data_IF_732561482944
#
_entry.id   IF_732561482944
#
_cell.length_a   1.000
_cell.length_b   1.000
_cell.length_c   1.000
_cell.angle_alpha   90.00
_cell.angle_beta   90.00
_cell.angle_gamma   90.00
#
_symmetry.space_group_name_H-M   'P 1'
#
loop_
_entity.id
_entity.type
_entity.pdbx_description
1 polymer ?
#
# COMPACT_ATOMS: atom_id res chain seq x y z
N UNK A 1 -12.45 -35.07 19.09
CA UNK A 1 -11.66 -34.10 19.71
C UNK A 1 -11.83 -33.89 21.10
N UNK A 2 -10.85 -33.80 22.36
CA UNK A 2 -11.44 -33.42 23.40
C UNK A 2 -11.22 -31.97 23.33
N UNK A 3 -10.25 -31.28 22.89
CA UNK A 3 -10.34 -29.91 22.87
C UNK A 3 -11.82 -29.21 22.37
N UNK A 4 -12.13 -29.84 21.63
CA UNK A 4 -14.17 -29.69 21.09
C UNK A 4 -14.71 -30.08 22.00
N UNK A 5 -14.81 -31.07 22.56
CA UNK A 5 -15.71 -31.85 23.97
C UNK A 5 -15.68 -30.73 24.79
N UNK A 6 -13.94 -29.77 25.56
CA UNK A 6 -13.68 -29.34 26.42
C UNK A 6 -14.66 -27.86 26.04
N UNK A 7 -14.35 -27.37 25.09
CA UNK A 7 -14.80 -25.81 24.67
C UNK A 7 -16.43 -25.90 24.67
N UNK A 8 -17.47 -26.96 24.72
CA UNK A 8 -18.77 -26.88 24.00
C UNK A 8 -19.09 -27.08 25.17
N UNK A 9 -18.75 -27.73 26.32
CA UNK A 9 -19.56 -28.16 27.55
C UNK A 9 -18.91 -26.85 29.01
N UNK A 10 -18.41 -25.67 28.51
CA UNK A 10 -18.09 -24.90 28.95
C UNK A 10 -19.12 -23.88 29.67
N UNK A 11 -19.38 -22.97 30.29
CA UNK A 11 -20.62 -22.37 30.40
C UNK A 11 -19.93 -20.51 30.04
N UNK A 12 -18.91 -20.56 29.44
CA UNK A 12 -18.72 -19.13 29.22
C UNK A 12 -18.04 -20.04 27.30
N UNK A 13 -18.42 -20.27 26.26
CA UNK A 13 -17.99 -20.53 25.32
C UNK A 13 -16.98 -19.62 24.77
N UNK A 14 -17.60 -18.41 24.31
CA UNK A 14 -16.78 -17.28 23.72
C UNK A 14 -15.40 -16.83 24.47
N UNK A 15 -15.85 -17.09 25.72
CA UNK A 15 -14.20 -16.95 26.84
C UNK A 15 -13.11 -17.77 26.37
N UNK A 16 -13.66 -19.17 26.11
CA UNK A 16 -13.00 -20.36 26.27
C UNK A 16 -12.42 -19.99 24.93
N UNK A 17 -12.76 -20.12 23.45
CA UNK A 17 -12.37 -19.77 22.41
C UNK A 17 -11.13 -18.68 22.64
N UNK A 18 -11.43 -17.44 22.78
CA UNK A 18 -10.30 -16.82 23.18
C UNK A 18 -9.25 -16.89 23.62
N UNK A 19 -9.27 -17.51 24.63
CA UNK A 19 -8.26 -18.39 25.66
C UNK A 19 -7.49 -19.55 25.13
N UNK A 20 -7.86 -20.21 24.08
CA UNK A 20 -7.52 -21.27 23.19
C UNK A 20 -6.60 -20.89 22.94
N UNK A 21 -7.35 -19.57 22.03
CA UNK A 21 -6.11 -19.02 20.86
C UNK A 21 -5.12 -18.68 21.59
N UNK A 22 -5.08 -17.42 22.73
CA UNK A 22 -3.83 -17.06 23.41
C UNK A 22 -3.06 -18.26 23.97
N UNK A 23 -3.66 -18.89 24.47
CA UNK A 23 -2.98 -20.10 24.74
C UNK A 23 -2.05 -20.64 23.73
N UNK A 24 -2.73 -21.13 22.34
CA UNK A 24 -2.10 -21.70 21.34
C UNK A 24 -0.99 -20.80 21.05
N UNK A 25 -1.34 -19.57 20.98
CA UNK A 25 -0.06 -18.66 20.23
C UNK A 25 1.00 -18.69 21.40
N UNK A 26 0.63 -18.95 22.94
CA UNK A 26 1.77 -18.70 23.85
C UNK A 26 2.56 -20.03 24.34
N UNK A 27 2.01 -20.94 23.84
CA UNK A 27 2.56 -22.13 24.78
C UNK A 27 2.73 -23.25 23.63
N UNK A 28 2.20 -23.12 22.58
CA UNK A 28 2.02 -24.20 21.19
C UNK A 28 3.55 -23.70 20.46
N UNK A 29 4.54 -24.43 20.76
CA UNK A 29 5.48 -23.99 19.95
C UNK A 29 5.68 -24.66 18.56
N UNK A 30 4.82 -26.20 18.08
CA UNK A 30 4.76 -26.35 17.09
C UNK A 30 4.04 -25.70 16.12
N UNK A 31 4.47 -25.35 15.07
CA UNK A 31 3.39 -24.77 13.98
C UNK A 31 2.59 -25.62 13.20
N UNK A 32 2.80 -26.67 12.79
CA UNK A 32 1.84 -27.70 12.80
C UNK A 32 0.77 -27.88 13.22
N UNK A 33 0.60 -28.48 14.67
CA UNK A 33 0.03 -28.58 15.79
C UNK A 33 -0.80 -27.34 15.84
N UNK A 34 -0.17 -26.23 15.82
CA UNK A 34 -0.79 -24.69 16.13
C UNK A 34 -1.89 -24.78 15.34
N UNK A 35 -1.72 -24.94 13.66
CA UNK A 35 -2.51 -24.71 12.61
C UNK A 35 -3.85 -25.88 12.55
N UNK A 36 -3.69 -27.20 13.28
CA UNK A 36 -4.13 -28.06 13.73
C UNK A 36 -6.04 -27.37 14.47
N UNK A 37 -4.93 -27.05 15.61
CA UNK A 37 -5.68 -25.65 16.77
C UNK A 37 -6.67 -25.11 15.77
N UNK A 38 -6.38 -23.88 15.39
CA UNK A 38 -6.69 -23.01 14.74
C UNK A 38 -7.67 -23.56 14.30
N UNK A 39 -7.51 -24.40 13.32
CA UNK A 39 -8.64 -24.88 12.50
C UNK A 39 -10.12 -25.52 13.19
N UNK A 40 -9.30 -26.26 14.15
CA UNK A 40 -10.73 -26.91 14.87
C UNK A 40 -11.42 -25.94 15.37
N UNK A 41 -10.52 -24.29 15.86
CA UNK A 41 -11.52 -23.67 16.76
C UNK A 41 -12.01 -22.75 15.34
N UNK A 42 -11.62 -22.27 14.36
CA UNK A 42 -12.73 -21.82 13.08
C UNK A 42 -14.04 -23.01 12.51
N UNK A 43 -13.70 -23.64 12.87
CA UNK A 43 -15.04 -24.69 12.77
C UNK A 43 -15.60 -24.61 14.04
N UNK A 44 -15.29 -24.53 15.00
CA UNK A 44 -16.33 -24.47 16.27
C UNK A 44 -17.04 -23.30 16.18
N UNK A 45 -16.05 -21.79 16.04
CA UNK A 45 -16.76 -20.27 16.07
C UNK A 45 -17.96 -20.74 14.80
N UNK A 46 -17.80 -21.10 13.73
CA UNK A 46 -18.95 -21.36 12.27
C UNK A 46 -20.22 -21.69 13.04
N UNK A 47 -20.08 -23.10 13.75
CA UNK A 47 -21.12 -24.07 14.11
C UNK A 47 -22.00 -23.06 15.86
N UNK A 48 -21.79 -21.95 15.91
CA UNK A 48 -22.02 -20.79 16.83
C UNK A 48 -23.31 -20.46 16.14
N UNK A 49 -24.65 -20.07 16.78
CA UNK A 49 -25.37 -19.18 16.61
C UNK A 49 -25.46 -18.03 16.58
N UNK A 50 -24.36 -17.06 16.84
CA UNK A 50 -23.50 -16.00 16.52
C UNK A 50 -22.52 -16.08 16.61
N UNK A 51 -21.55 -16.43 15.07
CA UNK A 51 -20.46 -16.67 15.04
C UNK A 51 -19.56 -14.68 15.19
N UNK A 52 -18.37 -15.12 15.81
CA UNK A 52 -17.61 -14.20 15.91
C UNK A 52 -16.81 -14.08 14.59
N UNK A 53 -16.86 -13.10 13.45
CA UNK A 53 -16.50 -13.17 12.02
C UNK A 53 -15.06 -12.39 12.60
N UNK A 54 -15.16 -11.30 13.69
CA UNK A 54 -13.33 -11.23 14.00
C UNK A 54 -12.27 -12.48 14.57
N UNK A 55 -13.14 -13.03 15.52
CA UNK A 55 -11.64 -14.31 15.86
C UNK A 55 -11.46 -14.94 14.83
N UNK A 56 -12.90 -15.03 13.72
CA UNK A 56 -12.70 -16.52 12.62
C UNK A 56 -11.37 -15.74 11.88
N UNK A 57 -11.70 -14.36 11.35
CA UNK A 57 -10.77 -13.82 10.20
C UNK A 57 -9.15 -13.76 10.97
N UNK A 58 -9.34 -13.28 12.27
CA UNK A 58 -7.87 -13.47 12.44
C UNK A 58 -6.78 -14.85 12.85
N UNK A 59 -7.57 -16.05 13.36
CA UNK A 59 -7.82 -17.96 12.78
C UNK A 59 -7.27 -18.24 11.42
N UNK A 60 -7.91 -17.84 10.58
CA UNK A 60 -7.29 -17.40 9.08
C UNK A 60 -6.25 -16.73 8.26
N UNK A 61 -6.42 -15.63 9.04
CA UNK A 61 -4.58 -14.62 8.73
C UNK A 61 -4.22 -16.13 9.56
N UNK A 62 -3.70 -16.38 10.79
CA UNK A 62 -2.83 -17.17 11.11
C UNK A 62 -2.64 -18.76 10.51
N UNK A 63 -3.40 -18.58 9.76
CA UNK A 63 -3.46 -20.26 9.24
C UNK A 63 -2.91 -19.87 7.44
N UNK A 64 -2.80 -18.28 6.98
CA UNK A 64 -2.34 -18.10 5.44
C UNK A 64 -3.80 -18.50 4.78
N UNK A 65 -4.90 -18.32 4.90
CA UNK A 65 -6.31 -19.03 4.34
C UNK A 65 -6.78 -17.91 3.57
N UNK A 66 -6.18 -17.04 2.54
CA UNK A 66 -7.16 -16.08 2.03
C UNK A 66 -8.89 -15.81 1.75
N UNK A 67 -8.73 -16.93 0.98
CA UNK A 67 -10.47 -17.66 0.53
C UNK A 67 -11.26 -17.57 1.49
N UNK A 68 -11.02 -18.06 3.12
CA UNK A 68 -11.52 -18.05 3.95
C UNK A 68 -12.28 -17.07 4.22
N UNK A 69 -11.46 -15.51 4.52
CA UNK A 69 -12.14 -14.37 4.45
C UNK A 69 -12.62 -14.42 3.62
N UNK A 70 -11.85 -13.86 2.38
CA UNK A 70 -13.02 -13.37 1.37
C UNK A 70 -14.25 -13.66 1.03
N UNK A 71 -14.28 -15.25 1.97
CA UNK A 71 -15.74 -15.72 1.78
C UNK A 71 -16.63 -15.25 2.65
N UNK A 72 -16.13 -14.84 4.11
CA UNK A 72 -16.63 -14.21 5.25
C UNK A 72 -17.09 -12.54 4.52
N UNK A 73 -16.11 -11.74 4.25
CA UNK A 73 -16.18 -10.53 3.71
C UNK A 73 -17.41 -10.59 2.97
N UNK A 74 -17.49 -11.50 1.87
CA UNK A 74 -18.58 -11.85 0.97
C UNK A 74 -19.85 -11.57 1.74
N UNK A 75 -20.14 -13.10 2.72
CA UNK A 75 -20.96 -12.93 3.30
C UNK A 75 -21.54 -12.02 3.76
N UNK A 76 -20.86 -11.40 4.56
CA UNK A 76 -21.19 -10.11 5.52
C UNK A 76 -21.58 -8.95 4.53
N UNK A 77 -20.81 -8.73 3.34
CA UNK A 77 -20.89 -7.00 2.29
C UNK A 77 -22.83 -7.59 1.41
N UNK A 78 -23.06 -8.89 1.43
CA UNK A 78 -23.88 -9.28 0.58
C UNK A 78 -25.47 -9.32 2.09
N UNK A 79 -25.42 -8.95 2.80
CA UNK A 79 -26.13 -9.45 4.02
C UNK A 79 -26.97 -8.13 4.03
N UNK A 80 -28.73 -8.47 4.08
CA UNK A 80 -28.92 -6.79 4.31
C UNK A 80 -28.91 -5.70 5.10
N UNK A 81 -28.30 -6.54 6.19
CA UNK A 81 -27.76 -5.70 7.84
C UNK A 81 -26.65 -4.64 7.41
N UNK A 82 -27.05 -3.36 8.01
CA UNK A 82 -25.79 -2.39 7.97
C UNK A 82 -25.18 -2.82 8.67
N UNK A 83 -25.52 -3.60 10.01
CA UNK A 83 -24.17 -3.50 10.84
C UNK A 83 -23.63 -4.75 10.27
N UNK A 84 -23.33 -5.61 9.61
CA UNK A 84 -22.89 -6.72 9.10
C UNK A 84 -21.82 -5.97 7.99
N UNK A 85 -22.69 -4.73 7.43
CA UNK A 85 -21.48 -4.17 6.71
C UNK A 85 -20.27 -3.41 7.39
N UNK A 86 -21.01 -2.95 8.48
CA UNK A 86 -19.95 -2.18 9.02
C UNK A 86 -18.85 -2.95 10.10
N UNK A 87 -19.11 -4.40 9.90
CA UNK A 87 -18.46 -5.52 10.71
C UNK A 87 -17.14 -5.74 9.72
N UNK A 88 -17.88 -5.88 8.38
CA UNK A 88 -16.37 -6.23 7.28
C UNK A 88 -15.91 -5.02 6.84
N UNK A 89 -15.87 -3.88 6.88
CA UNK A 89 -15.12 -2.62 7.23
C UNK A 89 -13.98 -2.73 8.12
N UNK A 90 -14.73 -2.80 9.59
CA UNK A 90 -13.44 -3.45 10.89
C UNK A 90 -13.02 -4.83 10.98
N UNK A 91 -13.25 -5.53 9.81
CA UNK A 91 -12.53 -6.43 9.36
C UNK A 91 -11.65 -5.97 8.54
N UNK A 92 -11.67 -5.40 7.34
CA UNK A 92 -10.45 -5.17 6.32
C UNK A 92 -9.68 -4.11 7.00
N UNK A 93 -9.86 -3.20 7.89
CA UNK A 93 -9.05 -2.61 8.89
C UNK A 93 -7.71 -3.40 9.53
N UNK A 94 -8.92 -4.21 10.50
CA UNK A 94 -7.54 -5.27 11.47
C UNK A 94 -6.63 -5.87 10.53
N UNK A 95 -7.58 -6.08 9.02
CA UNK A 95 -6.38 -7.23 7.99
C UNK A 95 -4.97 -6.52 7.90
N UNK A 96 -5.43 -4.81 7.28
CA UNK A 96 -4.77 -4.19 6.91
C UNK A 96 -3.40 -3.82 8.54
N UNK A 97 -4.04 -3.82 8.93
CA UNK A 97 -2.84 -3.22 10.22
C UNK A 97 -2.22 -4.98 10.75
N UNK A 98 -2.88 -5.90 10.30
CA UNK A 98 -1.74 -7.29 10.72
C UNK A 98 -1.47 -8.13 9.97
N UNK A 99 -1.82 -8.15 8.17
CA UNK A 99 -0.91 -8.47 7.24
C UNK A 99 -0.64 -8.02 6.76
N UNK A 100 0.55 -8.66 5.65
CA UNK A 100 1.09 -8.49 4.81
C UNK A 100 0.41 -7.94 3.17
N UNK A 101 0.73 -7.30 2.26
CA UNK A 101 0.09 -6.88 1.04
C UNK A 101 0.00 -7.59 0.11
N UNK A 102 0.52 -8.94 0.28
CA UNK A 102 0.19 -10.25 -1.02
C UNK A 102 -0.92 -10.95 -0.52
N UNK A 103 -1.26 -11.08 1.07
CA UNK A 103 -2.14 -11.84 1.76
C UNK A 103 -3.43 -10.61 1.38
N UNK A 104 -3.04 -9.80 1.54
CA UNK A 104 -4.28 -8.41 1.64
C UNK A 104 -5.16 -8.53 0.16
N UNK A 105 -4.14 -8.44 -1.26
CA UNK A 105 -4.14 -8.35 -2.61
C UNK A 105 -5.28 -9.67 -2.69
N UNK A 106 -4.51 -10.84 -2.56
CA UNK A 106 -5.34 -12.36 -2.23
C UNK A 106 -6.52 -12.21 -1.84
N UNK A 107 -6.78 -12.08 -0.69
CA UNK A 107 -8.29 -11.97 -0.09
C UNK A 107 -8.93 -10.58 -1.11
N UNK A 108 -8.62 -9.79 -1.95
CA UNK A 108 -9.11 -8.62 -3.38
C UNK A 108 -9.79 -9.17 -4.32
N UNK A 109 -8.64 -10.12 -4.41
CA UNK A 109 -8.68 -11.05 -5.71
C UNK A 109 -10.05 -12.08 -5.80
N UNK A 110 -9.93 -13.25 -4.93
CA UNK A 110 -11.01 -13.96 -4.29
C UNK A 110 -12.48 -13.08 -3.96
N UNK A 111 -12.50 -12.08 -4.05
CA UNK A 111 -13.60 -11.42 -3.95
C UNK A 111 -14.63 -11.35 -5.24
N UNK A 112 -15.47 -11.98 -4.88
CA UNK A 112 -16.47 -11.93 -6.80
C UNK A 112 -17.00 -10.62 -7.15
N UNK A 113 -16.67 -10.42 -8.69
CA UNK A 113 -17.54 -9.49 -9.02
C UNK A 113 -18.95 -9.01 -8.53
N UNK A 114 -19.48 -7.95 -9.11
CA UNK A 114 -20.90 -7.95 -9.08
C UNK A 114 -21.80 -8.48 -10.36
N UNK A 115 -22.62 -9.29 -10.00
CA UNK A 115 -23.28 -9.66 -11.80
C UNK A 115 -23.86 -8.59 -11.98
N UNK A 116 -23.50 -8.28 -13.51
CA UNK A 116 -24.06 -7.40 -14.24
C UNK A 116 -25.24 -8.58 -15.48
N UNK A 117 -25.80 -8.38 -15.88
CA UNK A 117 -26.89 -9.13 -16.72
C UNK A 117 -26.51 -8.41 -17.93
N UNK A 118 -26.46 -9.49 -18.80
CA UNK A 118 -26.49 -8.65 -20.49
C UNK A 118 -28.13 -8.60 -20.53
N UNK A 119 -28.50 -7.56 -21.12
CA UNK A 119 -30.10 -7.98 -21.89
C UNK A 119 -29.89 -8.32 -23.27
N UNK A 120 -30.34 -9.09 -23.54
CA UNK A 120 -30.60 -9.55 -25.00
C UNK A 120 -31.61 -8.86 -25.88
N UNK A 121 -30.86 -8.02 -26.80
CA UNK A 121 -31.76 -7.59 -27.95
C UNK A 121 -33.20 -7.97 -28.68
N UNK A 122 -34.28 -8.30 -28.14
CA UNK A 122 -35.12 -8.66 -29.31
C UNK A 122 -35.48 -7.59 -30.16
N UNK A 123 -34.76 -7.90 -31.25
CA UNK A 123 -35.15 -6.96 -32.77
C UNK A 123 -36.74 -6.99 -32.48
N UNK A 124 -37.40 -6.43 -32.69
CA UNK A 124 -38.59 -5.92 -33.23
C UNK A 124 -38.43 -5.26 -34.70
N UNK A 125 -38.57 -5.82 -35.75
CA UNK A 125 -38.72 -5.51 -37.48
C UNK A 125 -39.64 -4.54 -37.29
N UNK A 126 -39.74 -3.09 -37.80
CA UNK A 126 -40.90 -2.27 -38.78
C UNK A 126 -40.08 -1.37 -39.43
N UNK A 127 -40.74 -1.83 -41.03
CA UNK A 127 -40.12 -1.46 -42.19
C UNK A 127 -41.15 0.59 -42.01
N UNK A 128 -40.27 1.20 -42.95
CA UNK A 128 -40.33 2.30 -43.81
C UNK A 128 -41.61 3.70 -43.44
N UNK A 129 -40.54 4.80 -43.93
CA UNK A 129 -41.01 5.38 -44.86
C UNK A 129 -39.98 6.30 -44.94
N UNK A 130 -39.22 6.99 -46.09
CA UNK A 130 -38.60 8.19 -46.73
C UNK A 130 -38.52 9.33 -46.27
N UNK A 131 -37.19 9.92 -46.20
CA UNK A 131 -37.25 11.20 -46.76
C UNK A 131 -35.68 11.97 -46.34
N UNK A 132 -34.75 11.88 -47.59
CA UNK A 132 -33.34 12.96 -47.83
C UNK A 132 -32.22 12.84 -46.70
N UNK A 133 -31.39 12.92 -47.41
CA UNK A 133 -29.60 12.95 -47.04
C UNK A 133 -29.32 14.30 -47.45
N UNK A 134 -28.29 14.49 -46.67
CA UNK A 134 -26.85 14.50 -46.27
C UNK A 134 -25.95 14.66 -44.66
N UNK A 135 -25.13 13.85 -44.19
CA UNK A 135 -23.50 13.94 -43.85
C UNK A 135 -23.18 14.89 -42.47
N UNK A 136 -23.49 14.33 -41.50
CA UNK A 136 -22.07 14.20 -40.19
C UNK A 136 -21.80 13.17 -39.34
N UNK A 137 -21.00 12.61 -39.63
CA UNK A 137 -20.26 11.32 -38.69
C UNK A 137 -20.73 11.19 -37.13
N UNK A 138 -21.18 10.32 -37.60
CA UNK A 138 -21.57 9.30 -35.81
C UNK A 138 -20.62 8.29 -35.38
N UNK A 139 -20.30 8.50 -34.36
CA UNK A 139 -20.08 7.72 -33.61
C UNK A 139 -20.57 7.40 -32.60
N UNK A 140 -21.90 7.07 -32.62
CA UNK A 140 -23.00 6.49 -31.52
C UNK A 140 -22.46 5.28 -30.52
N UNK A 141 -21.71 6.65 -29.36
CA UNK A 141 -21.67 6.10 -28.18
C UNK A 141 -23.40 5.63 -27.48
N UNK A 142 -23.16 3.76 -27.86
CA UNK A 142 -24.02 3.01 -27.35
C UNK A 142 -24.06 3.24 -25.52
N UNK A 143 -24.87 3.71 -25.25
CA UNK A 143 -25.15 4.31 -23.35
C UNK A 143 -26.28 2.91 -23.45
N UNK A 144 -25.30 1.77 -22.92
CA UNK A 144 -25.66 0.50 -22.62
C UNK A 144 -26.48 1.05 -21.08
N UNK A 145 -28.01 0.82 -20.90
CA UNK A 145 -28.52 1.01 -19.91
C UNK A 145 -28.08 0.07 -19.02
N UNK A 146 -27.65 -0.02 -17.63
CA UNK A 146 -27.45 -1.31 -17.41
C UNK A 146 -28.40 -1.84 -16.13
N UNK A 147 -29.72 -2.37 -16.18
CA UNK A 147 -30.60 -2.22 -14.85
C UNK A 147 -29.74 -3.46 -13.84
N UNK A 148 -29.42 -2.63 -13.02
CA UNK A 148 -28.46 -3.37 -11.83
C UNK A 148 -29.61 -3.72 -10.98
N UNK A 149 -29.10 -4.97 -10.43
CA UNK A 149 -30.82 -5.46 -9.17
C UNK A 149 -30.08 -4.77 -8.04
N UNK A 150 -30.87 -4.07 -7.44
CA UNK A 150 -30.96 -3.47 -6.20
C UNK A 150 -29.91 -3.81 -5.32
N UNK A 151 -29.71 -5.25 -4.97
CA UNK A 151 -29.18 -6.06 -3.99
C UNK A 151 -27.79 -5.94 -4.59
N UNK A 152 -27.40 -6.33 -5.48
CA UNK A 152 -26.01 -6.01 -6.29
C UNK A 152 -25.67 -4.67 -6.28
N UNK A 153 -26.35 -3.92 -6.28
CA UNK A 153 -25.76 -2.62 -6.84
C UNK A 153 -25.34 -2.08 -5.19
N UNK A 154 -26.12 -2.58 -4.15
CA UNK A 154 -25.54 -2.28 -2.81
C UNK A 154 -24.33 -2.99 -2.35
N UNK A 155 -24.27 -3.91 -2.90
CA UNK A 155 -23.35 -5.35 -2.75
C UNK A 155 -21.84 -4.60 -3.76
N UNK A 156 -22.05 -3.85 -4.52
CA UNK A 156 -21.05 -3.20 -5.39
C UNK A 156 -20.53 -2.05 -5.06
N UNK A 157 -21.55 -1.27 -4.01
CA UNK A 157 -20.80 -0.15 -3.48
C UNK A 157 -19.77 -0.44 -2.07
N UNK A 158 -20.59 -1.35 -1.27
CA UNK A 158 -19.65 -1.70 -0.32
C UNK A 158 -18.10 -2.59 -0.60
N UNK A 159 -18.76 -3.49 -1.26
CA UNK A 159 -17.32 -3.86 -2.45
C UNK A 159 -16.28 -2.97 -2.56
N UNK A 160 -16.67 -2.04 -3.11
CA UNK A 160 -15.60 -0.66 -4.12
C UNK A 160 -14.77 -0.21 -2.74
N UNK A 161 -15.81 -0.08 -1.19
CA UNK A 161 -15.45 0.29 0.15
C UNK A 161 -14.35 -0.83 0.93
N UNK A 162 -14.46 -1.68 0.63
CA UNK A 162 -13.80 -2.67 1.41
C UNK A 162 -12.37 -2.89 0.35
N UNK A 163 -12.36 -2.94 -1.15
CA UNK A 163 -11.48 -2.94 -2.38
C UNK A 163 -10.32 -2.18 -1.87
N UNK A 164 -11.10 -0.72 -1.49
CA UNK A 164 -10.58 0.62 -1.12
C UNK A 164 -10.08 0.93 0.59
N UNK A 165 -10.41 0.05 1.18
CA UNK A 165 -9.57 -0.21 2.45
C UNK A 165 -8.56 -1.20 2.05
N UNK A 166 -8.56 -2.41 1.87
CA UNK A 166 -7.76 -3.69 1.31
C UNK A 166 -6.63 -3.14 0.91
N UNK A 167 -6.57 -2.40 -0.26
CA UNK A 167 -5.58 -1.68 -0.71
C UNK A 167 -4.55 -0.98 0.17
N UNK A 168 -4.97 -0.92 1.52
CA UNK A 168 -4.08 0.11 2.24
C UNK A 168 -4.34 1.60 1.95
N UNK A 169 -4.80 2.24 0.77
CA UNK A 169 -5.00 3.49 0.64
C UNK A 169 -5.52 4.63 1.24
N UNK A 170 -7.21 4.06 1.79
CA UNK A 170 -7.59 4.66 2.45
C UNK A 170 -7.14 4.32 4.19
N UNK A 171 -6.48 3.76 4.57
CA UNK A 171 -5.50 3.97 5.86
C UNK A 171 -4.35 4.78 5.96
N UNK A 172 -3.64 4.46 4.73
CA UNK A 172 -2.63 6.02 4.50
C UNK A 172 -3.21 7.06 4.68
N UNK A 173 -4.48 7.33 3.64
CA UNK A 173 -4.94 9.16 3.71
C UNK A 173 -5.82 9.54 4.56
N UNK A 174 -6.49 8.40 5.87
CA UNK A 174 -6.72 8.85 6.99
C UNK A 174 -5.62 9.21 7.66
N UNK A 175 -4.43 8.30 7.76
CA UNK A 175 -2.91 8.86 8.79
C UNK A 175 -2.45 9.79 8.18
N UNK A 176 -2.30 10.29 7.18
CA UNK A 176 -1.88 11.65 6.31
C UNK A 176 -2.44 12.67 7.05
N UNK A 177 -3.63 12.70 6.61
CA UNK A 177 -4.50 13.29 7.33
C UNK A 177 -4.72 13.67 8.90
N UNK A 178 -4.96 13.18 9.60
CA UNK A 178 -4.20 12.61 10.82
C UNK A 178 -3.16 13.35 10.91
N UNK A 179 -1.98 13.35 10.67
CA UNK A 179 -0.78 13.22 10.92
C UNK A 179 -0.63 14.85 10.86
N UNK A 180 -0.96 15.35 9.46
CA UNK A 180 -0.61 16.87 9.17
C UNK A 180 -1.83 17.95 9.89
N UNK A 181 -2.97 17.18 10.22
CA UNK A 181 -3.33 18.06 11.16
C UNK A 181 -3.64 18.19 12.63
N UNK A 182 -2.93 17.37 13.15
CA UNK A 182 -2.07 17.23 14.14
C UNK A 182 -0.60 16.88 14.53
N UNK A 183 0.07 17.69 13.78
CA UNK A 183 1.25 18.53 13.99
C UNK A 183 1.57 19.05 15.01
N UNK A 184 2.69 18.76 15.58
CA UNK A 184 2.99 19.60 16.87
C UNK A 184 4.67 19.94 16.95
N UNK A 185 5.13 19.29 15.68
CA UNK A 185 6.75 19.34 15.85
C UNK A 185 6.92 20.98 16.02
N UNK A 186 8.00 20.84 16.62
CA UNK A 186 8.58 22.89 16.89
C UNK A 186 9.61 23.04 15.91
N UNK A 187 9.76 24.06 15.70
CA UNK A 187 10.65 24.53 14.16
C UNK A 187 11.32 25.33 15.19
N UNK A 188 11.04 25.76 16.52
CA UNK A 188 12.44 26.40 17.05
C UNK A 188 13.00 25.52 17.29
N UNK A 189 13.12 24.14 17.82
CA UNK A 189 14.37 22.99 17.81
C UNK A 189 14.98 22.77 16.64
N UNK A 190 14.21 22.94 15.20
CA UNK A 190 15.08 22.68 14.74
C UNK A 190 16.44 24.02 13.85
N UNK A 191 15.72 25.09 14.01
CA UNK A 191 16.06 26.26 14.26
C UNK A 191 17.98 26.55 14.93
N UNK A 192 17.13 25.93 16.42
CA UNK A 192 18.70 25.56 17.40
C UNK A 192 19.54 24.92 16.65
N UNK A 193 19.28 23.58 16.26
CA UNK A 193 19.94 22.77 15.98
C UNK A 193 21.04 23.43 14.83
N UNK A 194 20.47 23.59 14.07
CA UNK A 194 20.96 24.62 12.67
C UNK A 194 21.94 25.65 13.22
N UNK A 195 21.43 26.34 14.50
CA UNK A 195 22.50 27.63 14.41
C UNK A 195 23.24 26.52 15.49
N UNK A 196 23.47 25.79 15.99
CA UNK A 196 24.74 25.29 16.82
C UNK A 196 24.95 24.18 15.66
N UNK A 197 25.39 24.11 14.71
CA UNK A 197 26.15 23.18 13.79
C UNK A 197 26.55 24.18 12.91
N UNK A 198 28.16 24.18 12.76
CA UNK A 198 28.79 24.35 12.53
C UNK A 198 29.01 24.19 10.67
N UNK A 199 28.40 25.18 10.02
CA UNK A 199 28.21 24.83 8.40
C UNK A 199 29.08 24.18 7.37
N UNK A 200 30.73 23.55 7.92
CA UNK A 200 31.44 22.81 7.29
C UNK A 200 31.31 21.30 7.89
N UNK A 201 30.47 20.99 8.65
CA UNK A 201 30.58 20.02 9.27
C UNK A 201 29.39 19.42 8.69
N UNK A 202 29.66 18.08 7.27
CA UNK A 202 28.57 17.51 6.71
C UNK A 202 27.69 16.52 7.55
N UNK A 203 28.83 15.83 8.37
CA UNK A 203 27.94 15.07 9.30
C UNK A 203 26.75 15.18 10.32
N UNK A 204 27.08 16.33 10.77
CA UNK A 204 26.06 17.44 11.45
C UNK A 204 24.94 18.17 10.42
N UNK A 205 25.55 18.35 9.68
CA UNK A 205 24.14 18.72 8.29
C UNK A 205 23.72 17.42 8.02
N UNK A 206 23.97 16.05 7.73
CA UNK A 206 23.16 15.39 7.59
C UNK A 206 22.38 14.95 8.75
N UNK A 207 22.57 14.73 10.00
CA UNK A 207 21.80 14.84 11.17
C UNK A 207 20.63 16.05 11.64
N UNK A 208 20.70 17.00 11.09
CA UNK A 208 19.76 17.93 10.90
C UNK A 208 19.02 17.51 10.20
N UNK A 209 19.00 17.24 8.84
CA UNK A 209 18.19 16.94 7.98
C UNK A 209 17.48 15.56 8.78
N UNK A 210 18.26 14.50 8.78
CA UNK A 210 17.10 13.23 9.27
C UNK A 210 16.62 13.65 10.50
N UNK A 211 16.80 14.94 11.32
CA UNK A 211 16.04 14.91 13.02
C UNK A 211 14.32 15.87 12.08
N UNK A 212 14.82 16.49 11.04
CA UNK A 212 13.96 17.09 10.14
C UNK A 212 12.75 16.42 9.88
N UNK A 213 13.23 15.45 8.67
CA UNK A 213 12.81 13.84 8.10
C UNK A 213 12.61 13.29 8.95
N UNK A 214 12.66 13.19 10.13
CA UNK A 214 11.66 12.32 11.14
C UNK A 214 10.70 12.84 11.87
N UNK A 215 11.22 14.42 12.36
CA UNK A 215 9.66 14.75 13.12
C UNK A 215 8.89 15.25 12.36
N UNK A 216 9.17 15.37 10.93
CA UNK A 216 8.32 15.36 9.57
C UNK A 216 7.47 14.35 9.26
N UNK A 217 7.62 13.60 9.64
CA UNK A 217 7.76 12.54 8.66
C UNK A 217 5.84 11.77 8.52
N UNK A 218 5.61 11.68 7.08
CA UNK A 218 4.12 11.69 6.35
C UNK A 218 3.39 12.88 7.01
N UNK A 219 4.01 14.16 7.38
CA UNK A 219 3.33 15.39 7.78
C UNK A 219 3.00 16.13 6.46
N UNK A 220 3.76 15.79 5.43
CA UNK A 220 3.90 16.78 3.70
C UNK A 220 4.46 18.22 4.67
N UNK A 221 4.88 18.46 5.83
CA UNK A 221 4.79 19.67 6.73
C UNK A 221 6.20 20.08 5.65
N UNK A 222 6.85 20.43 4.88
CA UNK A 222 8.52 20.47 4.59
C UNK A 222 8.90 22.01 4.76
N UNK A 223 8.37 22.71 5.72
CA UNK A 223 8.52 24.48 5.41
C UNK A 223 9.65 24.77 5.87
N UNK A 224 10.36 23.58 6.58
CA UNK A 224 11.45 24.04 7.15
C UNK A 224 12.67 24.00 5.85
N UNK A 225 12.75 23.30 5.28
CA UNK A 225 13.49 23.22 4.03
C UNK A 225 13.06 24.39 2.97
N UNK A 226 12.05 24.70 2.90
CA UNK A 226 12.02 25.50 2.10
C UNK A 226 12.51 26.89 2.50
N UNK A 227 11.96 26.80 4.11
CA UNK A 227 13.00 28.41 4.74
C UNK A 227 14.47 28.52 4.28
N UNK A 228 15.19 27.32 4.26
CA UNK A 228 16.82 27.19 4.36
C UNK A 228 17.34 26.52 3.02
N UNK A 229 16.17 26.76 1.59
CA UNK A 229 17.21 25.98 0.60
C UNK A 229 18.57 26.64 0.53
N UNK A 230 18.99 27.86 0.28
CA UNK A 230 20.31 28.38 0.60
C UNK A 230 21.44 27.72 1.48
N UNK A 231 20.67 26.76 2.60
CA UNK A 231 21.35 26.19 3.06
C UNK A 231 21.95 24.14 2.79
N UNK A 232 20.73 24.07 2.38
CA UNK A 232 20.44 22.69 1.22
C UNK A 232 21.46 22.83 0.02
N UNK A 233 21.27 23.72 -0.56
CA UNK A 233 21.87 23.92 -1.86
C UNK A 233 23.31 23.43 -1.50
N UNK A 234 23.78 24.05 -0.18
CA UNK A 234 25.43 23.70 -0.20
C UNK A 234 26.09 22.17 0.38
N UNK A 235 24.96 21.89 0.34
CA UNK A 235 25.05 19.78 0.91
C UNK A 235 26.13 19.41 -1.09
N UNK A 236 26.95 18.21 -0.46
CA UNK A 236 27.58 17.55 -1.58
C UNK A 236 27.32 16.69 -1.04
N UNK A 237 27.32 15.57 -2.79
CA UNK A 237 27.89 14.03 -2.26
C UNK A 237 26.35 13.20 -1.84
N UNK A 238 26.66 12.56 -0.76
CA UNK A 238 25.71 11.69 -0.04
C UNK A 238 25.08 12.51 1.14
N UNK A 239 25.54 13.58 1.06
CA UNK A 239 24.69 14.62 2.08
C UNK A 239 23.56 15.31 1.28
N UNK A 240 23.65 15.56 -0.12
CA UNK A 240 22.78 16.15 -1.24
C UNK A 240 21.87 15.00 -1.50
N UNK A 241 22.08 13.61 -1.47
CA UNK A 241 21.30 12.58 -1.29
C UNK A 241 20.29 12.38 -0.55
N UNK A 242 20.84 11.88 1.38
CA UNK A 242 20.49 12.45 2.26
C UNK A 242 19.08 13.36 2.38
N UNK A 243 19.53 14.62 2.13
CA UNK A 243 18.35 15.91 2.00
C UNK A 243 17.29 15.51 0.89
N UNK A 244 17.73 15.14 -0.56
CA UNK A 244 16.48 14.46 -1.67
C UNK A 244 15.47 13.54 -0.97
N UNK A 245 16.42 12.35 -0.37
CA UNK A 245 15.78 11.30 0.28
C UNK A 245 14.76 11.83 1.36
N UNK A 246 14.71 12.51 2.38
CA UNK A 246 14.81 12.96 3.00
C UNK A 246 13.20 13.73 2.96
N UNK A 247 13.02 13.88 1.94
CA UNK A 247 11.70 14.84 1.39
C UNK A 247 10.63 13.72 1.47
N UNK A 248 11.18 12.45 0.94
CA UNK A 248 10.07 10.87 0.68
C UNK A 248 10.20 10.76 2.16
N UNK A 249 10.82 10.78 3.21
CA UNK A 249 10.56 10.50 4.39
C UNK A 249 8.93 11.59 5.13
N UNK A 250 9.52 13.05 4.99
CA UNK A 250 8.13 13.85 5.31
C UNK A 250 6.99 13.55 4.26
N UNK A 251 6.77 13.84 3.26
CA UNK A 251 5.80 13.13 1.84
C UNK A 251 5.52 11.58 2.15
N UNK A 252 5.93 10.98 3.20
CA UNK A 252 5.35 9.24 3.11
C UNK A 252 4.16 9.51 3.19
N UNK A 253 3.45 7.86 2.19
CA UNK A 253 2.02 8.10 1.87
C UNK A 253 0.80 9.08 1.02
N UNK A 254 2.13 9.98 0.73
CA UNK A 254 1.77 10.97 0.03
C UNK A 254 1.28 10.63 -2.33
N UNK A 255 0.36 9.66 -2.03
CA UNK A 255 0.36 9.04 -3.41
C UNK A 255 0.24 9.31 -4.49
N UNK A 256 -0.33 10.23 -4.43
CA UNK A 256 -1.22 10.96 -5.74
C UNK A 256 -0.46 11.86 -5.99
N UNK A 257 0.50 12.93 -5.17
CA UNK A 257 1.33 13.80 -5.79
C UNK A 257 2.36 13.82 -5.58
N UNK A 258 3.02 12.70 -4.62
CA UNK A 258 4.48 12.47 -4.88
C UNK A 258 5.03 12.49 -6.05
N UNK A 259 5.03 12.32 -6.90
CA UNK A 259 5.67 12.62 -8.60
C UNK A 259 5.94 13.82 -9.13
N UNK A 260 4.40 14.28 -8.57
CA UNK A 260 4.83 15.65 -9.41
C UNK A 260 5.83 16.31 -8.26
N UNK A 261 5.95 16.39 -6.81
CA UNK A 261 6.42 16.85 -6.26
C UNK A 261 7.85 16.73 -6.15
N UNK A 262 8.35 15.64 -6.66
CA UNK A 262 9.68 15.19 -6.84
C UNK A 262 10.60 15.22 -8.20
N UNK A 263 9.10 15.25 -9.33
CA UNK A 263 9.79 16.19 -10.34
C UNK A 263 11.18 17.38 -10.79
N UNK A 264 10.79 17.77 -9.77
CA UNK A 264 11.98 19.22 -10.06
C UNK A 264 13.72 18.41 -9.82
N UNK A 265 13.33 17.21 -9.00
CA UNK A 265 14.50 16.37 -8.69
C UNK A 265 14.97 15.12 -9.43
N UNK A 266 13.85 14.55 -9.46
CA UNK A 266 13.99 13.51 -10.94
C UNK A 266 14.84 13.65 -11.97
N UNK A 267 15.61 12.04 -12.55
CA UNK A 267 16.41 12.67 -13.93
C UNK A 267 15.68 12.96 -15.48
N UNK A 268 16.24 13.78 -15.98
CA UNK A 268 15.29 14.52 -17.29
C UNK A 268 15.89 14.28 -18.19
N UNK A 269 15.80 13.16 -18.73
CA UNK A 269 16.50 12.44 -19.65
C UNK A 269 16.88 13.36 -20.99
N UNK A 270 17.66 14.33 -20.73
CA UNK A 270 18.26 14.64 -21.46
C UNK A 270 19.43 15.37 -21.32
N UNK A 271 20.81 16.10 -22.30
CA UNK A 271 22.33 16.07 -22.18
C UNK A 271 21.89 17.92 -21.36
N UNK A 272 21.48 18.25 -20.85
CA UNK A 272 21.78 19.66 -20.40
C UNK A 272 21.17 20.26 -19.01
N UNK A 273 20.26 19.45 -18.74
CA UNK A 273 19.39 19.57 -17.25
C UNK A 273 19.56 19.12 -16.19
N UNK A 274 19.95 18.15 -15.97
CA UNK A 274 20.18 17.32 -14.79
C UNK A 274 21.05 17.80 -13.49
N UNK A 275 19.82 17.25 -12.80
CA UNK A 275 20.44 17.73 -11.09
C UNK A 275 21.60 17.05 -10.93
N UNK A 276 22.81 17.42 -9.59
CA UNK A 276 23.64 16.15 -9.28
C UNK A 276 23.17 15.03 -9.44
N UNK A 277 24.08 13.99 -9.88
CA UNK A 277 23.46 12.36 -9.57
C UNK A 277 22.77 12.04 -8.53
N UNK A 278 23.60 12.58 -7.13
CA UNK A 278 23.36 12.41 -5.83
C UNK A 278 21.62 12.80 -5.34
N UNK A 279 21.50 13.86 -6.28
CA UNK A 279 19.82 14.26 -6.17
C UNK A 279 19.01 13.42 -6.53
N UNK A 280 18.99 13.43 -7.95
CA UNK A 280 18.79 12.58 -8.47
C UNK A 280 18.70 11.09 -8.20
N UNK A 281 19.85 10.38 -8.24
CA UNK A 281 19.27 9.20 -7.00
C UNK A 281 18.53 8.77 -5.70
N UNK A 282 18.92 10.22 -5.01
CA UNK A 282 17.97 10.71 -3.62
C UNK A 282 16.52 10.59 -4.01
N UNK A 283 16.15 11.06 -5.04
CA UNK A 283 14.76 11.39 -5.67
C UNK A 283 13.80 9.94 -5.95
N UNK A 284 14.93 8.92 -6.66
CA UNK A 284 14.30 7.52 -6.73
C UNK A 284 14.01 7.01 -5.45
N UNK A 285 14.98 6.78 -4.67
CA UNK A 285 14.84 6.80 -3.40
C UNK A 285 13.64 6.89 -2.49
N UNK A 286 13.83 8.97 -2.55
CA UNK A 286 12.66 9.35 -1.98
C UNK A 286 11.05 8.85 -2.45
N UNK A 287 10.97 8.84 -3.34
CA UNK A 287 10.06 8.20 -4.60
C UNK A 287 9.47 6.72 -3.74
N UNK A 288 10.27 5.83 -3.37
CA UNK A 288 10.06 4.34 -2.76
C UNK A 288 9.68 4.60 -1.63
N UNK A 289 10.03 6.04 -0.86
CA UNK A 289 9.73 5.83 0.38
C UNK A 289 8.30 6.51 0.44
N UNK A 290 7.88 6.87 -0.20
CA UNK A 290 6.83 7.40 -0.23
C UNK A 290 5.63 6.59 -0.53
N UNK A 291 5.99 5.47 -1.57
CA UNK A 291 5.01 4.24 -2.24
C UNK A 291 5.32 3.48 -1.37
N UNK A 292 6.45 3.40 -0.36
CA UNK A 292 6.53 1.97 0.20
C UNK A 292 5.39 1.22 0.36
N UNK A 293 5.34 -0.30 -0.09
CA UNK A 293 4.32 -1.45 0.00
C UNK A 293 3.19 -1.22 -1.19
N UNK A 294 3.62 0.24 -1.46
CA UNK A 294 2.26 0.73 -2.61
C UNK A 294 2.46 0.93 -3.85
N UNK A 295 3.62 0.55 -4.47
CA UNK A 295 4.62 1.01 -5.57
C UNK A 295 3.65 0.75 -6.91
N UNK A 296 2.49 0.10 -7.18
CA UNK A 296 2.39 -0.01 -8.21
C UNK A 296 1.70 0.65 -9.40
N UNK A 297 1.70 2.27 -8.90
CA UNK A 297 1.78 3.24 -10.35
C UNK A 297 3.17 4.21 -10.20
N UNK A 298 4.34 3.43 -9.55
CA UNK A 298 5.17 3.93 -9.77
C UNK A 298 6.63 3.05 -9.97
N UNK A 299 6.45 1.51 -10.37
CA UNK A 299 6.82 0.47 -9.99
C UNK A 299 7.78 0.45 -11.74
N UNK A 300 7.04 0.84 -13.08
CA UNK A 300 7.48 1.06 -14.17
C UNK A 300 8.31 1.85 -14.07
N UNK A 301 8.15 3.34 -14.03
CA UNK A 301 8.86 4.34 -13.88
C UNK A 301 10.21 3.97 -13.17
N UNK A 302 10.20 3.22 -11.92
CA UNK A 302 12.04 3.48 -11.24
C UNK A 302 12.38 1.86 -12.19
N UNK A 303 11.70 0.70 -12.57
CA UNK A 303 12.60 -0.06 -13.29
C UNK A 303 12.99 0.94 -14.75
N UNK A 304 12.26 1.67 -15.34
CA UNK A 304 12.94 2.48 -16.27
C UNK A 304 14.03 3.54 -16.15
N UNK A 305 14.04 3.75 -15.13
CA UNK A 305 15.14 4.91 -14.21
C UNK A 305 16.28 4.10 -14.27
N UNK A 306 16.17 2.47 -14.03
CA UNK A 306 17.33 1.91 -12.85
C UNK A 306 18.15 1.29 -14.48
N UNK A 307 17.06 1.01 -15.44
CA UNK A 307 17.54 0.42 -16.73
C UNK A 307 18.23 1.37 -17.64
N UNK A 308 17.99 2.43 -17.66
CA UNK A 308 18.35 4.32 -18.24
C UNK A 308 19.61 4.55 -18.00
N UNK A 309 20.54 4.28 -16.85
CA UNK A 309 21.98 5.10 -16.02
C UNK A 309 22.46 3.49 -15.84
N UNK A 310 23.56 3.96 -16.20
CA UNK A 310 24.90 3.41 -15.59
C UNK A 310 25.64 3.90 -14.50
N UNK A 311 25.38 5.35 -13.84
CA UNK A 311 25.58 5.85 -12.78
C UNK A 311 25.16 4.95 -11.55
N UNK A 312 26.26 4.48 -10.89
CA UNK A 312 25.89 3.77 -9.77
C UNK A 312 25.50 4.38 -8.85
N UNK A 313 25.27 5.76 -8.09
CA UNK A 313 24.64 6.47 -7.21
C UNK A 313 23.11 6.54 -7.59
N UNK A 314 22.81 6.92 -9.02
CA UNK A 314 21.28 6.81 -9.69
C UNK A 314 20.94 5.22 -9.13
N UNK A 315 21.54 4.30 -9.91
CA UNK A 315 21.39 3.12 -9.77
C UNK A 315 21.03 2.44 -8.48
N UNK A 316 21.85 3.22 -6.92
CA UNK A 316 21.88 2.79 -5.92
C UNK A 316 20.22 3.29 -5.36
N UNK A 317 19.79 4.43 -5.40
CA UNK A 317 18.92 5.52 -4.95
C UNK A 317 17.64 4.39 -5.92
N UNK A 318 17.55 4.27 -7.25
CA UNK A 318 16.35 3.48 -8.03
C UNK A 318 16.06 1.95 -7.58
N UNK A 319 16.87 1.42 -7.04
CA UNK A 319 17.51 -0.14 -6.82
C UNK A 319 16.75 0.00 -4.99
N UNK A 320 17.33 0.85 -3.81
CA UNK A 320 16.31 1.04 -2.49
C UNK A 320 14.77 1.86 -3.07
N UNK A 321 14.53 3.01 -3.76
CA UNK A 321 13.13 3.13 -4.64
C UNK A 321 12.28 1.78 -4.73
N UNK A 322 12.66 0.84 -5.80
CA UNK A 322 12.28 -0.05 -6.05
C UNK A 322 11.67 -1.24 -5.60
N UNK A 323 12.78 -1.37 -4.31
CA UNK A 323 12.86 -3.02 -3.62
C UNK A 323 11.53 -2.09 -2.44
N UNK A 324 11.78 -0.55 -1.93
CA UNK A 324 10.50 -0.67 -1.15
C UNK A 324 9.54 -0.24 -1.71
N UNK A 325 8.90 0.00 -3.36
CA UNK A 325 8.08 0.16 -4.01
C UNK A 325 7.29 -1.58 -3.86
N UNK A 326 7.82 -2.17 -4.47
CA UNK A 326 8.16 -3.75 -4.67
C UNK A 326 8.34 -4.29 -3.02
N UNK A 327 8.18 -4.37 -1.98
CA UNK A 327 8.17 -4.76 -0.81
C UNK A 327 7.37 -6.25 -0.45
N UNK A 328 7.76 -6.82 -0.87
CA UNK A 328 6.75 -8.31 -0.49
C UNK A 328 5.72 -8.74 -1.68
N UNK A 329 5.93 -8.53 -2.67
CA UNK A 329 5.01 -8.78 -3.87
C UNK A 329 5.84 -9.90 -4.77
N UNK A 330 7.24 -9.98 -4.40
CA UNK A 330 7.91 -11.72 -4.91
C UNK A 330 7.46 -11.11 -6.49
N UNK A 331 7.70 -10.34 -6.85
CA UNK A 331 7.99 -9.92 -8.69
C UNK A 331 9.40 -10.00 -8.76
N UNK A 332 9.46 -11.41 -9.68
CA UNK A 332 10.34 -11.96 -10.33
C UNK A 332 11.26 -10.66 -11.43
N UNK A 333 10.41 -10.22 -12.10
CA UNK A 333 10.99 -9.42 -12.90
C UNK A 333 11.54 -7.78 -12.77
N UNK A 334 10.98 -7.56 -11.18
CA UNK A 334 11.78 -6.34 -10.51
C UNK A 334 13.57 -6.85 -10.11
N UNK A 335 12.85 -8.76 -9.60
CA UNK A 335 14.50 -9.54 -9.10
C UNK A 335 15.61 -9.36 -9.89
N UNK A 336 15.01 -9.57 -11.81
CA UNK A 336 15.79 -9.80 -12.19
C UNK A 336 16.67 -8.80 -12.81
N UNK A 337 16.02 -7.22 -12.62
CA UNK A 337 16.49 -6.31 -12.89
C UNK A 337 17.18 -5.76 -12.04
N UNK A 338 17.18 -5.96 -10.38
CA UNK A 338 18.03 -5.52 -9.34
C UNK A 338 19.28 -6.74 -9.50
N UNK A 339 18.88 -8.15 -9.83
CA UNK A 339 20.16 -9.01 -9.70
C UNK A 339 21.12 -8.41 -10.96
N UNK A 340 20.61 -7.99 -12.28
CA UNK A 340 21.62 -7.75 -13.25
C UNK A 340 22.56 -6.64 -12.48
N UNK A 341 21.88 -5.55 -11.97
CA UNK A 341 22.64 -4.19 -10.81
C UNK A 341 23.56 -5.18 -10.13
N UNK A 342 23.22 -5.98 -9.34
CA UNK A 342 24.18 -6.83 -8.41
C UNK A 342 25.14 -7.26 -9.46
N UNK A 343 25.24 -7.64 -10.57
CA UNK A 343 26.73 -8.45 -11.18
C UNK A 343 27.47 -7.21 -11.87
N UNK A 344 27.26 -5.79 -11.60
CA UNK A 344 28.20 -4.83 -12.48
C UNK A 344 29.34 -4.87 -11.35
N UNK A 345 29.59 -5.45 -10.49
CA UNK A 345 30.75 -5.16 -9.63
C UNK A 345 30.88 -4.31 -8.92
N UNK A 346 29.54 -2.85 -8.88
CA UNK A 346 29.27 -1.82 -8.13
C UNK A 346 29.34 -2.07 -6.54
N UNK A 347 30.40 -1.47 -5.93
CA UNK A 347 30.13 -1.26 -4.26
C UNK A 347 29.28 -0.62 -3.82
N UNK A 348 28.93 0.60 -4.43
CA UNK A 348 27.89 1.02 -4.12
C UNK A 348 26.50 0.97 -5.01
N UNK A 349 26.36 0.58 -5.78
CA UNK A 349 24.80 0.01 -6.58
C UNK A 349 24.56 -1.71 -5.89
N UNK A 350 25.60 -2.26 -5.85
CA UNK A 350 25.35 -3.82 -5.44
C UNK A 350 24.98 -3.92 -3.71
N UNK A 351 25.44 -2.77 -3.17
CA UNK A 351 24.74 -2.68 -1.38
C UNK A 351 23.33 -2.48 -1.90
N UNK A 352 22.77 -1.42 -2.61
CA UNK A 352 21.50 -1.11 -2.77
C UNK A 352 20.30 -1.92 -3.19
N UNK A 353 21.02 -3.02 -3.99
CA UNK A 353 20.28 -4.17 -5.15
C UNK A 353 20.62 -5.04 -3.73
N UNK A 354 21.54 -5.74 -3.18
CA UNK A 354 21.04 -6.55 -1.95
C UNK A 354 20.58 -6.17 -0.92
N UNK A 355 20.05 -4.89 -0.67
CA UNK A 355 19.21 -4.69 0.30
C UNK A 355 17.70 -4.53 -0.19
N UNK A 356 17.28 -4.76 -1.43
CA UNK A 356 16.43 -4.46 -2.37
C UNK A 356 15.86 -5.99 -2.49
N UNK A 357 16.70 -6.73 -3.38
CA UNK A 357 15.95 -7.71 -3.35
C UNK A 357 15.61 -9.09 -2.40
#
# INVERSE_FOLDING_TARGET
>A
DKLEEAITKSDNVQGTLSYCINVSHSFVNRREYRHEILRLLVNVYQKLASPDYLSICQCLMFLDEPQGVASILEKLLRSESKDDALLALQIAFDLVENEHQAFLMSVGDHLPAPKTRPVEASTTQNENTAGDVPMTDETPSQTTEYETDPADAVYAERLTKVKGILSGETSIQLTLQFLYSHNKSDLLILKTIKQSVEMRNSVCHSATIYANAIMHAGTTVDTFLRENLDWLSRATNWAKFSATAGLGVIHRGHLQQGRSLMAPYLPQGGAGGGGSPYSEGGALYALGLIHANHGEGIKQFLRDSLRSTSVEVIQHGACLGLGLASLGTADEDIYDDIKSVLYTDSAVAGEAAGISM
#
